data_IF_303768979243
#
_entry.id   IF_303768979243
#
_cell.length_a   1.000
_cell.length_b   1.000
_cell.length_c   1.000
_cell.angle_alpha   90.00
_cell.angle_beta   90.00
_cell.angle_gamma   90.00
#
_symmetry.space_group_name_H-M   'P 1'
#
loop_
_entity.id
_entity.type
_entity.pdbx_description
1 polymer ?
#
# COMPACT_ATOMS: atom_id res chain seq x y z
N UNK A 1 -3.15 19.31 15.64
CA UNK A 1 -3.32 18.94 14.42
C UNK A 1 -4.63 18.75 14.07
N UNK A 2 -5.54 19.56 12.70
CA UNK A 2 -6.68 18.83 12.58
C UNK A 2 -6.68 18.26 11.65
N UNK A 3 -7.32 17.60 11.17
CA UNK A 3 -7.91 17.23 9.98
C UNK A 3 -8.45 17.77 9.09
N UNK A 4 -9.58 18.75 9.39
CA UNK A 4 -10.05 19.78 8.63
C UNK A 4 -8.92 21.04 8.31
N UNK A 5 -7.86 20.81 8.56
CA UNK A 5 -6.67 22.04 8.07
C UNK A 5 -5.66 20.90 6.80
N UNK A 6 -5.37 19.71 6.93
CA UNK A 6 -5.23 19.05 6.67
C UNK A 6 -6.18 18.94 4.74
N UNK A 7 -7.39 18.79 5.34
CA UNK A 7 -8.31 18.49 3.96
C UNK A 7 -8.19 19.72 3.41
N UNK A 8 -8.31 20.81 4.02
CA UNK A 8 -8.37 22.37 3.14
C UNK A 8 -7.05 22.44 2.30
N UNK A 9 -5.97 22.01 2.62
CA UNK A 9 -4.40 22.52 2.43
C UNK A 9 -4.40 21.70 0.73
N UNK A 10 -5.03 20.21 1.11
CA UNK A 10 -4.74 19.40 0.37
C UNK A 10 -6.01 19.70 -1.11
N UNK A 11 -6.82 20.18 -0.54
CA UNK A 11 -8.02 20.69 -1.69
C UNK A 11 -7.54 21.55 -2.52
N UNK A 12 -7.04 22.60 -1.75
CA UNK A 12 -6.22 23.83 -2.60
C UNK A 12 -5.24 23.51 -3.31
N UNK A 13 -4.80 22.36 -3.48
CA UNK A 13 -3.78 21.68 -4.64
C UNK A 13 -2.11 22.05 -3.79
N UNK A 14 -2.00 22.13 -2.23
CA UNK A 14 -0.69 22.38 -1.38
C UNK A 14 -0.24 20.82 -0.72
N UNK A 15 1.11 20.99 -1.04
CA UNK A 15 1.85 20.09 -0.71
C UNK A 15 1.40 19.28 1.02
N UNK A 16 1.26 18.14 1.19
CA UNK A 16 1.11 18.17 2.67
C UNK A 16 2.36 18.16 3.24
N UNK A 17 2.95 17.99 4.61
CA UNK A 17 4.19 17.46 4.99
C UNK A 17 4.10 16.62 5.31
N UNK A 18 5.48 15.83 5.94
CA UNK A 18 5.46 14.48 6.73
C UNK A 18 4.68 14.26 7.89
N UNK A 19 4.40 15.51 8.68
CA UNK A 19 4.40 15.20 10.05
C UNK A 19 2.28 14.77 9.70
N UNK A 20 1.97 15.71 9.00
CA UNK A 20 0.12 15.92 8.30
C UNK A 20 0.20 14.57 7.58
N UNK A 21 0.55 13.75 6.62
CA UNK A 21 0.36 12.17 6.28
C UNK A 21 0.56 11.39 7.51
N UNK A 22 1.71 11.49 8.07
CA UNK A 22 2.04 10.56 9.38
C UNK A 22 0.57 10.82 10.65
N UNK A 23 0.28 11.95 10.80
CA UNK A 23 -1.26 12.20 11.37
C UNK A 23 -2.67 11.55 10.79
N UNK A 24 -3.00 11.97 9.65
CA UNK A 24 -3.71 10.90 9.00
C UNK A 24 -3.61 9.40 8.82
N UNK A 25 -2.23 8.79 8.80
CA UNK A 25 -2.00 7.23 8.62
C UNK A 25 -2.50 6.93 9.70
N UNK A 26 -2.14 7.50 10.70
CA UNK A 26 -1.84 6.86 12.57
C UNK A 26 -3.69 7.27 12.88
N UNK A 27 -4.01 8.23 13.11
CA UNK A 27 -5.30 8.47 13.17
C UNK A 27 -6.28 7.82 12.28
N UNK A 28 -6.03 7.85 11.52
CA UNK A 28 -7.20 6.32 10.30
C UNK A 28 -6.78 5.12 10.96
N UNK A 29 -6.19 4.84 10.99
CA UNK A 29 -5.21 3.51 11.51
C UNK A 29 -5.88 2.74 12.82
N UNK A 30 -6.27 3.93 14.06
CA UNK A 30 -6.43 4.13 15.59
C UNK A 30 -7.93 4.32 15.49
N UNK A 31 -8.91 4.32 14.22
CA UNK A 31 -10.30 4.79 14.12
C UNK A 31 -10.75 6.16 14.85
N UNK A 32 -9.57 7.08 15.00
CA UNK A 32 -10.00 8.43 15.50
C UNK A 32 -10.31 9.34 14.09
N UNK A 33 -9.99 9.22 13.29
CA UNK A 33 -10.17 9.56 11.93
C UNK A 33 -11.18 8.92 11.42
N UNK A 34 -12.95 9.58 11.24
CA UNK A 34 -13.71 8.84 10.32
C UNK A 34 -13.55 8.66 9.01
N UNK A 35 -14.49 7.88 8.46
CA UNK A 35 -14.15 7.24 6.99
C UNK A 35 -14.78 8.32 6.17
N UNK A 36 -15.38 8.94 6.69
CA UNK A 36 -15.84 10.65 5.28
C UNK A 36 -14.87 11.47 5.18
N UNK A 37 -13.89 11.67 6.39
CA UNK A 37 -12.75 12.61 6.51
C UNK A 37 -11.62 12.07 5.77
N UNK A 38 -11.50 10.51 6.00
CA UNK A 38 -10.31 10.03 5.15
C UNK A 38 -11.05 10.11 3.72
N UNK A 39 -12.22 9.85 3.53
CA UNK A 39 -12.40 9.59 1.98
C UNK A 39 -12.55 10.78 0.96
N UNK A 40 -12.52 11.98 1.84
CA UNK A 40 -12.07 13.56 1.73
C UNK A 40 -10.83 13.67 1.27
N UNK A 41 -10.14 13.45 1.76
CA UNK A 41 -8.55 13.47 1.79
C UNK A 41 -8.00 12.57 0.37
N UNK A 42 -8.50 10.97 0.70
CA UNK A 42 -8.40 10.56 -0.82
C UNK A 42 -8.74 10.77 -2.08
N UNK A 43 -10.67 11.79 -2.26
CA UNK A 43 -10.34 12.17 -3.09
C UNK A 43 -9.81 13.43 -3.33
N UNK A 44 -9.33 14.37 -2.68
CA UNK A 44 -8.73 15.23 -3.04
C UNK A 44 -7.03 14.98 -3.37
N UNK A 45 -6.36 13.87 -2.57
CA UNK A 45 -5.28 13.47 -3.63
C UNK A 45 -5.51 13.19 -4.85
N UNK A 46 -6.75 11.80 -5.17
CA UNK A 46 -7.12 11.88 -6.64
C UNK A 46 -7.12 13.09 -7.64
N UNK A 47 -7.39 14.08 -6.62
CA UNK A 47 -7.75 15.16 -8.11
C UNK A 47 -6.54 16.15 -7.98
N UNK A 48 -5.88 15.96 -6.94
CA UNK A 48 -4.82 17.41 -6.53
C UNK A 48 -3.51 16.77 -7.15
N UNK A 49 -3.77 15.45 -6.95
CA UNK A 49 -2.28 14.68 -7.16
C UNK A 49 -1.46 14.78 -6.06
N UNK A 50 -0.10 14.02 -5.97
CA UNK A 50 0.62 14.19 -4.66
C UNK A 50 2.15 14.22 -5.54
N UNK A 51 3.43 15.11 -4.62
CA UNK A 51 4.51 14.48 -5.20
C UNK A 51 5.21 13.75 -4.80
N UNK A 52 6.84 13.72 -5.39
CA UNK A 52 7.22 12.54 -5.30
C UNK A 52 7.68 12.35 -3.82
N UNK A 53 7.88 13.68 -2.86
CA UNK A 53 7.81 13.18 -1.58
C UNK A 53 6.58 13.28 -0.29
N UNK A 54 5.34 13.55 -1.23
CA UNK A 54 4.49 12.97 -0.69
C UNK A 54 3.88 11.62 -0.31
N UNK A 55 4.02 11.31 -1.91
CA UNK A 55 3.77 9.60 -2.40
C UNK A 55 5.29 9.09 -1.73
N UNK A 56 6.36 9.07 -1.25
CA UNK A 56 7.11 8.43 -0.60
C UNK A 56 6.74 8.62 1.32
N UNK A 57 6.15 10.15 1.66
CA UNK A 57 5.78 9.61 2.87
C UNK A 57 4.85 9.25 3.19
N UNK A 58 3.46 8.82 2.31
CA UNK A 58 2.47 8.20 2.40
C UNK A 58 2.47 6.74 2.46
N UNK A 59 3.69 6.27 1.73
CA UNK A 59 4.23 4.78 1.39
C UNK A 59 4.79 4.08 2.41
N UNK A 60 5.49 5.25 3.25
CA UNK A 60 6.34 4.66 4.56
C UNK A 60 5.21 4.92 5.71
N UNK A 61 4.51 5.78 5.90
CA UNK A 61 3.77 5.97 6.99
C UNK A 61 2.81 4.58 6.77
N UNK A 62 2.02 4.25 5.78
CA UNK A 62 1.05 2.99 5.36
C UNK A 62 2.08 2.01 5.35
N UNK A 63 3.27 1.63 5.03
CA UNK A 63 3.70 0.20 5.59
C UNK A 63 4.30 -0.05 6.80
N UNK A 64 4.35 1.24 7.75
CA UNK A 64 4.54 1.33 9.26
C UNK A 64 3.62 1.45 10.11
N UNK A 65 2.25 1.77 9.83
CA UNK A 65 1.06 1.43 10.42
C UNK A 65 0.82 0.16 11.03
N UNK A 66 0.79 -0.96 10.18
CA UNK A 66 0.57 -2.20 10.42
C UNK A 66 1.94 -3.01 11.15
N UNK A 67 1.26 -4.50 11.21
CA UNK A 67 2.62 -5.55 11.59
C UNK A 67 3.37 -5.70 10.08
N UNK A 68 5.33 -5.88 10.53
CA UNK A 68 5.86 -5.96 9.51
C UNK A 68 6.02 -7.64 10.36
N UNK A 69 6.51 -7.62 9.00
CA UNK A 69 7.26 -9.46 8.76
C UNK A 69 8.45 -8.87 9.11
N UNK A 70 9.55 -9.40 10.52
CA UNK A 70 10.35 -9.32 10.67
C UNK A 70 11.06 -10.86 10.02
N UNK A 71 11.94 -10.43 8.86
CA UNK A 71 13.30 -11.53 8.17
C UNK A 71 13.96 -11.35 8.26
N UNK A 72 14.75 -10.82 9.29
CA UNK A 72 15.94 -10.43 9.62
C UNK A 72 16.77 -11.87 9.81
N UNK A 73 16.16 -12.70 10.74
CA UNK A 73 16.66 -14.06 10.73
C UNK A 73 17.24 -14.94 9.71
N UNK A 74 16.62 -14.73 8.52
CA UNK A 74 16.47 -14.94 6.73
C UNK A 74 17.93 -14.60 5.96
N UNK A 75 18.89 -15.44 6.13
CA UNK A 75 20.23 -14.62 5.59
C UNK A 75 19.69 -15.00 3.91
N UNK A 76 20.10 -13.99 2.88
CA UNK A 76 20.30 -13.67 1.66
C UNK A 76 18.99 -12.38 1.47
N UNK A 77 19.20 -12.16 0.28
CA UNK A 77 18.33 -10.75 -0.17
C UNK A 77 16.74 -11.42 -0.63
N UNK A 78 15.86 -10.53 0.60
CA UNK A 78 14.71 -11.39 -0.01
C UNK A 78 14.19 -10.38 -1.44
N UNK A 79 13.19 -11.14 -1.63
CA UNK A 79 12.62 -10.20 -2.75
C UNK A 79 11.36 -10.69 -2.94
N UNK A 80 10.18 -9.60 -3.05
CA UNK A 80 8.76 -9.67 -3.92
C UNK A 80 8.61 -9.20 -4.88
N UNK A 81 7.69 -9.78 -5.23
CA UNK A 81 6.86 -9.26 -6.45
C UNK A 81 5.53 -8.80 -6.35
N UNK A 82 5.47 -7.72 -6.71
CA UNK A 82 4.30 -6.72 -6.20
C UNK A 82 3.07 -6.90 -7.41
N UNK A 83 2.06 -7.58 -7.57
CA UNK A 83 1.24 -7.76 -8.81
C UNK A 83 0.14 -5.92 -8.81
N UNK A 84 0.41 -5.30 -9.66
CA UNK A 84 -0.63 -4.61 -9.90
C UNK A 84 -1.65 -4.33 -10.21
N UNK A 85 -2.26 -5.88 -10.23
CA UNK A 85 -3.91 -5.99 -9.83
C UNK A 85 -4.42 -6.52 -11.48
N UNK A 86 -5.77 -7.05 -11.50
CA UNK A 86 -6.30 -7.57 -12.59
C UNK A 86 -5.86 -8.90 -13.52
N UNK A 87 -5.26 -8.21 -14.60
CA UNK A 87 -4.93 -9.18 -15.78
C UNK A 87 -3.52 -9.70 -15.26
N UNK A 88 -2.61 -8.91 -14.51
CA UNK A 88 -1.17 -9.75 -14.59
C UNK A 88 -0.65 -11.13 -13.52
N UNK A 89 -1.74 -11.23 -12.82
CA UNK A 89 -1.92 -11.91 -11.37
C UNK A 89 -0.98 -13.40 -11.77
N UNK A 90 -1.21 -13.63 -12.87
CA UNK A 90 -0.84 -15.39 -13.19
C UNK A 90 0.50 -15.27 -13.33
N UNK A 91 1.21 -13.95 -13.39
CA UNK A 91 3.06 -13.72 -13.75
C UNK A 91 3.69 -14.53 -12.30
N UNK A 92 2.90 -14.27 -11.25
CA UNK A 92 3.38 -14.40 -9.89
C UNK A 92 3.52 -15.50 -9.61
N UNK A 93 2.90 -16.72 -10.21
CA UNK A 93 2.98 -18.08 -9.84
C UNK A 93 4.19 -18.77 -11.08
N UNK A 94 4.78 -17.99 -11.61
CA UNK A 94 5.63 -17.92 -12.81
C UNK A 94 7.17 -17.56 -12.12
N UNK A 95 7.08 -16.07 -11.85
CA UNK A 95 7.86 -15.00 -11.36
C UNK A 95 8.37 -15.82 -10.06
N UNK A 96 8.08 -16.40 -8.98
CA UNK A 96 7.95 -16.31 -7.89
C UNK A 96 9.03 -18.07 -7.74
N UNK A 97 8.51 -18.70 -8.53
CA UNK A 97 9.28 -19.95 -8.19
C UNK A 97 10.58 -19.78 -8.99
N UNK A 98 10.37 -19.08 -10.29
CA UNK A 98 11.92 -19.14 -10.85
C UNK A 98 12.91 -18.46 -10.46
N UNK A 99 12.50 -17.36 -9.38
CA UNK A 99 13.46 -16.20 -8.47
C UNK A 99 14.12 -17.24 -7.41
N UNK A 100 13.14 -17.95 -7.01
CA UNK A 100 13.50 -18.86 -5.86
C UNK A 100 14.54 -20.17 -6.02
N UNK A 101 14.17 -20.56 -7.41
CA UNK A 101 15.36 -21.18 -8.27
C UNK A 101 16.96 -20.69 -8.45
N UNK A 102 16.64 -19.21 -8.68
CA UNK A 102 17.60 -18.39 -9.02
C UNK A 102 18.53 -17.76 -7.81
N UNK A 103 18.09 -18.30 -6.49
CA UNK A 103 18.38 -18.31 -5.19
C UNK A 103 17.97 -16.82 -4.56
N UNK A 104 17.28 -16.57 -5.00
CA UNK A 104 16.26 -15.22 -4.08
C UNK A 104 15.39 -15.84 -3.10
N UNK A 105 15.56 -15.28 -2.10
CA UNK A 105 14.32 -15.44 -0.80
C UNK A 105 12.94 -14.98 -1.38
N UNK A 106 12.39 -15.89 -1.88
CA UNK A 106 10.78 -14.96 -2.05
C UNK A 106 10.30 -15.32 -0.62
N UNK A 107 9.76 -13.74 -0.28
CA UNK A 107 8.90 -13.64 0.39
C UNK A 107 7.64 -13.12 0.33
N UNK A 108 6.96 -13.86 -0.50
CA UNK A 108 5.60 -13.44 -1.46
C UNK A 108 4.38 -13.25 -0.09
N UNK A 109 4.03 -11.86 -0.22
CA UNK A 109 2.63 -11.58 0.67
C UNK A 109 1.54 -11.25 -0.68
N UNK A 110 0.43 -11.60 -0.51
CA UNK A 110 -0.83 -11.56 -1.84
C UNK A 110 -1.87 -11.43 -0.79
N UNK A 111 -2.45 -10.72 -1.77
CA UNK A 111 -4.23 -10.55 -1.24
C UNK A 111 -5.10 -10.86 -2.35
N UNK A 112 -6.61 -10.38 -1.92
CA UNK A 112 -7.63 -10.32 -3.37
C UNK A 112 -7.83 -9.51 -3.60
N UNK A 113 -8.45 -9.67 -4.63
CA UNK A 113 -8.83 -8.94 -5.74
C UNK A 113 -9.32 -7.35 -5.23
N UNK A 114 -8.88 -6.30 -5.75
CA UNK A 114 -9.37 -4.70 -5.24
C UNK A 114 -10.20 -4.61 -6.43
N UNK A 115 -11.63 -3.70 -6.17
CA UNK A 115 -12.93 -3.57 -6.60
C UNK A 115 -13.34 -4.81 -7.01
N UNK A 116 -13.57 -5.21 -8.97
CA UNK A 116 -14.14 -5.51 -9.57
C UNK A 116 -13.05 -7.06 -9.73
N UNK A 117 -11.84 -7.19 -9.47
CA UNK A 117 -10.92 -7.49 -10.65
C UNK A 117 -10.47 -8.20 -9.08
N UNK A 118 -10.42 -10.11 -9.79
CA UNK A 118 -9.58 -11.07 -9.05
C UNK A 118 -8.26 -11.29 -8.59
N UNK A 119 -8.02 -11.29 -7.17
CA UNK A 119 -6.65 -11.33 -6.52
C UNK A 119 -6.15 -12.72 -7.12
N UNK A 120 -4.27 -12.73 -6.55
CA UNK A 120 -3.69 -13.96 -6.71
C UNK A 120 -4.09 -14.95 -6.12
N UNK A 121 -5.04 -14.18 -4.58
CA UNK A 121 -5.31 -15.90 -3.40
C UNK A 121 -7.26 -16.09 -4.28
N UNK A 122 -7.72 -15.47 -4.60
CA UNK A 122 -9.05 -15.93 -5.50
C UNK A 122 -8.29 -16.88 -6.77
N UNK A 123 -7.78 -16.40 -7.41
CA UNK A 123 -7.30 -17.61 -9.09
C UNK A 123 -6.77 -18.59 -8.19
N UNK A 124 -6.33 -18.90 -7.61
CA UNK A 124 -5.31 -20.05 -6.30
C UNK A 124 -6.65 -21.07 -6.20
N UNK A 125 -7.22 -20.07 -5.00
CA UNK A 125 -8.27 -20.98 -4.92
C UNK A 125 -9.81 -21.12 -5.89
N UNK A 126 -9.87 -20.53 -6.82
CA UNK A 126 -9.85 -21.65 -8.15
C UNK A 126 -10.14 -22.23 -8.85
N UNK A 127 -8.83 -23.00 -8.82
CA UNK A 127 -8.07 -24.34 -8.89
C UNK A 127 -8.89 -25.49 -7.80
N UNK A 128 -9.12 -26.48 -8.39
CA UNK A 128 -10.12 -27.56 -8.07
C UNK A 128 -8.69 -28.15 -6.90
#
# INVERSE_FOLDING_TARGET
MHMYDILAKKREGLALSREEIEFFIRGFTAGEIPDYQASALLMAICIQGMDERETADLTLSMAHSGEMADLSQIPGIKGDKHSTGGVGDKTTLIVGPLAAACGVVVAKMSGRGLGYTGGTIDKLESIP
#
